data_IF_724025476378
#
_entry.id   IF_724025476378
#
_cell.length_a   1.000
_cell.length_b   1.000
_cell.length_c   1.000
_cell.angle_alpha   90.00
_cell.angle_beta   90.00
_cell.angle_gamma   90.00
#
_symmetry.space_group_name_H-M   'P 1'
#
loop_
_entity.id
_entity.type
_entity.pdbx_description
1 polymer ?
#
# COMPACT_ATOMS: atom_id res chain seq x y z
N UNK A 1 -3.34 5.24 8.05
CA UNK A 1 -1.98 5.89 7.55
C UNK A 1 -0.74 4.92 8.24
N UNK A 2 -0.29 5.63 10.05
CA UNK A 2 0.12 5.01 10.94
C UNK A 2 1.12 3.27 10.61
N UNK A 3 0.14 2.59 10.32
CA UNK A 3 0.44 1.07 9.82
C UNK A 3 0.90 0.51 8.86
N UNK A 4 0.73 1.49 7.53
CA UNK A 4 1.41 1.60 6.43
C UNK A 4 2.82 2.15 6.50
N UNK A 5 3.09 3.08 7.12
CA UNK A 5 4.45 3.61 7.14
C UNK A 5 4.85 2.59 8.30
N UNK A 6 4.68 2.00 9.39
CA UNK A 6 5.15 1.02 9.80
C UNK A 6 6.05 -0.04 9.15
N UNK A 7 5.21 -0.75 8.89
CA UNK A 7 5.80 -1.82 7.22
C UNK A 7 6.43 -1.39 6.64
N UNK A 8 6.22 -0.57 5.98
CA UNK A 8 7.16 -0.05 5.20
C UNK A 8 8.50 0.47 5.52
N UNK A 9 8.48 0.83 7.25
CA UNK A 9 9.85 0.87 7.50
C UNK A 9 10.54 -0.67 7.62
N UNK A 10 9.86 -1.38 7.94
CA UNK A 10 10.27 -3.18 8.17
C UNK A 10 10.56 -3.22 6.41
N UNK A 11 9.72 -3.50 5.66
CA UNK A 11 9.92 -3.78 4.17
C UNK A 11 11.34 -3.08 3.71
N UNK A 12 11.51 -1.75 3.73
CA UNK A 12 12.93 -1.10 3.71
C UNK A 12 13.97 -1.15 4.14
N UNK A 13 13.95 -1.69 5.62
CA UNK A 13 14.75 -1.67 6.63
C UNK A 13 15.28 -0.11 6.78
N UNK A 14 14.71 0.51 6.61
CA UNK A 14 15.04 2.23 6.16
C UNK A 14 14.58 3.08 7.11
N UNK A 15 14.96 4.26 8.28
CA UNK A 15 14.19 4.87 8.92
C UNK A 15 13.59 6.08 7.63
N UNK A 16 11.92 6.19 7.97
CA UNK A 16 11.01 7.06 7.27
C UNK A 16 10.42 7.96 8.33
N UNK A 17 10.79 9.36 8.09
CA UNK A 17 10.43 10.10 8.90
C UNK A 17 9.27 10.29 8.42
N UNK A 18 8.34 10.99 9.50
CA UNK A 18 6.94 10.96 9.17
C UNK A 18 6.16 12.18 10.54
N UNK A 19 5.49 12.90 10.09
CA UNK A 19 5.16 13.85 10.65
C UNK A 19 3.85 14.01 10.70
N UNK A 20 3.25 14.03 11.83
CA UNK A 20 1.56 14.33 11.77
C UNK A 20 1.23 15.68 11.62
N UNK A 21 0.24 15.56 10.16
CA UNK A 21 -0.36 16.79 9.80
C UNK A 21 -1.99 17.02 10.19
N UNK A 22 -2.53 18.35 10.05
CA UNK A 22 -3.94 18.47 9.98
C UNK A 22 -4.60 17.10 8.59
N UNK A 23 -5.90 16.47 8.90
CA UNK A 23 -5.91 16.08 8.20
C UNK A 23 -6.71 17.08 6.81
N UNK A 24 -6.72 16.55 5.28
CA UNK A 24 -6.95 17.36 4.23
C UNK A 24 -8.68 17.31 4.40
N UNK A 25 -9.47 18.35 4.01
CA UNK A 25 -10.29 18.72 4.11
C UNK A 25 -11.04 17.47 2.78
N UNK A 26 -12.42 16.80 3.55
CA UNK A 26 -12.61 16.48 2.34
C UNK A 26 -12.37 14.51 2.61
N UNK A 27 -11.51 14.69 3.27
CA UNK A 27 -11.39 12.88 3.43
C UNK A 27 -11.83 11.91 4.61
N UNK A 28 -12.47 11.04 4.48
CA UNK A 28 -13.45 10.42 5.47
C UNK A 28 -12.42 9.96 5.94
N UNK A 29 -13.28 9.38 7.73
CA UNK A 29 -12.27 8.56 8.78
C UNK A 29 -11.48 7.20 8.27
N UNK A 30 -12.56 6.84 7.50
CA UNK A 30 -12.04 5.49 6.86
C UNK A 30 -13.49 5.04 5.91
N UNK A 31 -12.39 4.88 4.90
CA UNK A 31 -12.85 4.01 3.26
C UNK A 31 -12.23 2.84 2.46
N UNK A 32 -13.32 2.06 2.91
CA UNK A 32 -12.95 0.56 2.29
C UNK A 32 -14.24 0.10 1.70
N UNK A 33 -13.93 -0.97 0.25
CA UNK A 33 -14.85 -1.46 -0.32
C UNK A 33 -14.75 -2.93 0.25
N UNK A 34 -16.19 -3.38 0.11
CA UNK A 34 -16.19 -5.05 0.05
C UNK A 34 -15.98 -5.48 -0.95
N UNK A 35 -14.84 -6.86 -1.11
CA UNK A 35 -14.58 -7.65 -2.02
C UNK A 35 -15.75 -8.73 -2.14
N UNK A 36 -16.76 -8.96 -1.81
CA UNK A 36 -17.86 -10.27 -1.18
C UNK A 36 -18.06 -10.33 -2.87
N UNK A 37 -19.04 -9.06 -3.40
CA UNK A 37 -19.62 -9.44 -4.61
C UNK A 37 -18.88 -9.96 -5.95
N UNK A 38 -17.62 -9.52 -5.67
CA UNK A 38 -16.66 -10.09 -6.56
C UNK A 38 -16.42 -11.24 -6.46
N UNK A 39 -15.86 -11.78 -5.32
CA UNK A 39 -15.61 -13.31 -4.83
C UNK A 39 -17.07 -13.80 -5.11
N UNK A 40 -18.26 -13.71 -4.69
CA UNK A 40 -19.41 -14.56 -5.23
C UNK A 40 -19.83 -14.77 -6.96
N UNK A 41 -19.40 -13.51 -7.41
CA UNK A 41 -19.88 -13.54 -8.83
C UNK A 41 -19.16 -13.93 -9.83
N UNK A 42 -18.08 -13.61 -9.64
CA UNK A 42 -16.66 -13.66 -10.74
C UNK A 42 -15.65 -15.20 -10.38
N UNK A 43 -16.37 -15.79 -9.02
CA UNK A 43 -15.01 -16.52 -8.47
C UNK A 43 -13.95 -15.79 -7.84
N UNK A 44 -13.33 -14.47 -7.96
CA UNK A 44 -12.34 -13.98 -7.43
C UNK A 44 -11.82 -14.35 -6.49
N UNK A 45 -10.69 -14.78 -6.32
CA UNK A 45 -10.02 -14.85 -4.94
C UNK A 45 -8.58 -14.06 -5.06
N UNK A 46 -8.24 -12.86 -4.42
CA UNK A 46 -6.93 -12.32 -4.09
C UNK A 46 -6.26 -12.94 -4.10
N UNK A 47 -5.43 -12.89 -4.63
CA UNK A 47 -3.53 -13.53 -4.52
C UNK A 47 -2.86 -12.94 -3.47
N UNK A 48 -2.73 -11.78 -3.54
CA UNK A 48 -1.84 -10.41 -2.98
C UNK A 48 -2.93 -10.06 -1.60
N UNK A 49 -2.85 -10.46 -0.47
CA UNK A 49 -3.59 -10.06 0.22
C UNK A 49 -3.06 -9.09 1.45
N UNK A 50 -1.39 -9.45 1.48
CA UNK A 50 -1.07 -8.70 2.45
C UNK A 50 -0.45 -7.78 2.13
N UNK A 51 -0.59 -6.57 3.01
CA UNK A 51 -0.16 -5.57 2.81
C UNK A 51 1.43 -5.33 2.68
N UNK A 52 2.02 -6.40 3.48
CA UNK A 52 3.62 -6.53 3.52
C UNK A 52 3.73 -7.03 2.19
N UNK A 53 3.32 -8.19 1.81
CA UNK A 53 3.61 -8.49 0.20
C UNK A 53 3.56 -7.33 -0.93
N UNK A 54 2.36 -6.39 -0.60
CA UNK A 54 2.28 -5.14 -1.72
C UNK A 54 3.41 -4.26 -1.57
N UNK A 55 3.35 -3.67 -0.28
CA UNK A 55 4.81 -3.07 -0.14
C UNK A 55 6.28 -3.59 -0.41
N UNK A 56 6.50 -5.03 -0.07
CA UNK A 56 7.49 -5.65 -0.99
C UNK A 56 7.87 -5.38 -2.20
N UNK A 57 6.92 -5.83 -2.87
CA UNK A 57 6.56 -5.93 -4.76
C UNK A 57 6.92 -4.70 -5.51
N UNK A 58 6.62 -3.47 -4.52
CA UNK A 58 6.25 -1.92 -4.96
C UNK A 58 7.74 -1.21 -4.48
N UNK A 59 8.21 -1.90 -3.55
CA UNK A 59 9.66 -1.58 -3.11
C UNK A 59 11.07 -2.36 -3.83
N UNK A 60 10.72 -3.38 -4.34
CA UNK A 60 11.33 -4.30 -5.62
C UNK A 60 11.50 -3.36 -6.47
N UNK A 61 10.26 -2.72 -7.72
CA UNK A 61 10.39 -2.18 -8.56
C UNK A 61 10.91 -0.89 -8.02
N UNK A 62 10.81 -0.52 -7.37
CA UNK A 62 11.43 0.93 -6.94
C UNK A 62 12.91 1.01 -6.72
N UNK A 63 13.71 -0.05 -6.26
CA UNK A 63 14.74 -0.27 -6.25
C UNK A 63 15.73 -0.75 -7.62
N UNK A 64 15.06 -1.27 -8.39
CA UNK A 64 15.31 -1.78 -10.00
C UNK A 64 15.52 -0.84 -10.66
N UNK A 65 14.42 0.27 -10.61
CA UNK A 65 14.04 1.50 -11.37
C UNK A 65 13.75 2.82 -10.85
N UNK A 66 14.77 3.41 -10.08
CA UNK A 66 15.06 4.61 -9.65
C UNK A 66 14.27 5.26 -10.26
N UNK A 67 14.15 5.37 -11.62
CA UNK A 67 13.85 6.93 -12.61
C UNK A 67 12.53 6.53 -13.13
N UNK A 68 12.06 5.47 -12.79
CA UNK A 68 11.08 4.71 -13.54
C UNK A 68 11.40 4.20 -14.89
N UNK A 69 10.09 4.12 -15.74
CA UNK A 69 10.74 3.73 -16.92
C UNK A 69 11.82 4.29 -17.54
N UNK A 70 12.49 3.65 -18.70
CA UNK A 70 12.97 4.75 -19.85
C UNK A 70 12.25 4.70 -20.96
N UNK A 71 12.45 5.85 -21.65
CA UNK A 71 11.15 6.95 -22.53
C UNK A 71 11.43 6.02 -23.67
#
# INVERSE_FOLDING_TARGET
MKKVIDIARKVTNHPIPAQVVERRAGDPAILIASSEKATKELGWNPRFNSIETILETAWNWHKNHLNGYED
#
